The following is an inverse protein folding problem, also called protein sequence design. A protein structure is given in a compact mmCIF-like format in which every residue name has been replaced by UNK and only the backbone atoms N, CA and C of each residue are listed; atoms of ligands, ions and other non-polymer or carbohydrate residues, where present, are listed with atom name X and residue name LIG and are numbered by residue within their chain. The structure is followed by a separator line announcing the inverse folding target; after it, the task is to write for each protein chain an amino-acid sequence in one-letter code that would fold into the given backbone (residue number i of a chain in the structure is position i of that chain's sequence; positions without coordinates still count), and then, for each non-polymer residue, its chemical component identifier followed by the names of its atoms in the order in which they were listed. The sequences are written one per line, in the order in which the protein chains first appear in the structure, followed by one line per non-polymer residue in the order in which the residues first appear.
data_IF_446585668051
#
_entry.id   IF_446585668051
#
_cell.length_a   1.000
_cell.length_b   1.000
_cell.length_c   1.000
_cell.angle_alpha   90.00
_cell.angle_beta   90.00
_cell.angle_gamma   90.00
#
_symmetry.space_group_name_H-M   'P 1'
#
loop_
_entity.id
_entity.type
_entity.pdbx_description
1 polymer ?
#
# COMPACT_ATOMS: atom_id res chain seq x y z
N UNK A 1 -5.40 -1.61 -16.45
CA UNK A 1 -6.12 -2.16 -17.26
C UNK A 1 -5.74 -2.02 -19.20
N UNK A 2 -5.98 -2.22 -19.54
CA UNK A 2 -6.26 -1.88 -21.10
C UNK A 2 -6.93 -0.47 -21.15
N UNK A 3 -7.62 0.01 -20.64
CA UNK A 3 -8.67 0.90 -20.54
C UNK A 3 -7.46 2.53 -19.87
N UNK A 4 -6.75 2.10 -18.82
CA UNK A 4 -5.60 2.92 -18.39
C UNK A 4 -5.78 2.76 -17.16
N UNK A 5 -4.63 3.60 -16.22
CA UNK A 5 -4.27 3.62 -15.02
C UNK A 5 -5.47 4.44 -14.17
N UNK A 6 -5.83 3.48 -13.14
CA UNK A 6 -7.08 3.78 -12.06
C UNK A 6 -6.20 4.29 -10.90
N UNK A 7 -6.56 5.35 -10.28
CA UNK A 7 -5.95 6.01 -9.33
C UNK A 7 -7.13 6.00 -8.80
N UNK A 8 -7.21 4.74 -7.10
CA UNK A 8 -8.35 4.57 -6.50
C UNK A 8 -8.33 4.94 -4.74
N UNK A 9 -8.89 5.70 -4.36
CA UNK A 9 -9.06 5.92 -3.18
C UNK A 9 -10.00 5.58 -2.43
N UNK A 10 -10.16 5.00 -1.55
CA UNK A 10 -11.17 3.94 -0.70
C UNK A 10 -11.88 4.65 0.65
N UNK A 11 -12.78 4.87 0.74
CA UNK A 11 -13.43 5.68 1.90
C UNK A 11 -14.73 4.54 2.92
N UNK A 12 -14.12 4.33 3.60
CA UNK A 12 -15.08 3.70 4.84
C UNK A 12 -16.31 4.19 5.25
N UNK A 13 -16.58 5.39 5.02
CA UNK A 13 -17.17 6.65 5.54
C UNK A 13 -18.93 6.01 5.45
N UNK A 14 -19.90 6.61 6.07
CA UNK A 14 -21.40 6.54 6.41
C UNK A 14 -21.59 7.33 6.63
N UNK A 15 -23.20 7.58 6.83
CA UNK A 15 -23.92 8.60 6.74
C UNK A 15 -24.30 9.37 5.76
N UNK A 16 -24.51 10.99 5.45
CA UNK A 16 -25.20 11.53 4.86
C UNK A 16 -23.58 12.71 4.54
N UNK A 17 -22.97 12.53 3.28
CA UNK A 17 -22.15 13.30 2.58
C UNK A 17 -22.42 14.40 1.77
N UNK A 18 -21.91 15.66 2.00
CA UNK A 18 -22.68 16.48 1.00
C UNK A 18 -21.03 17.59 0.79
N UNK A 19 -20.71 17.98 -0.63
CA UNK A 19 -19.76 18.86 -0.49
C UNK A 19 -20.09 20.63 -0.23
N UNK A 20 -19.71 20.81 0.90
CA UNK A 20 -19.57 22.79 1.23
C UNK A 20 -18.74 23.28 0.59
N UNK A 21 -18.40 24.22 -0.34
CA UNK A 21 -17.38 25.00 -0.48
C UNK A 21 -15.80 24.26 -0.81
N UNK A 22 -14.76 24.07 0.12
CA UNK A 22 -13.41 23.64 0.08
C UNK A 22 -13.63 22.33 1.04
N UNK A 23 -14.50 22.35 1.66
CA UNK A 23 -14.41 20.75 2.70
C UNK A 23 -15.43 19.95 2.21
N UNK A 24 -15.41 18.70 2.43
CA UNK A 24 -16.87 17.88 2.64
C UNK A 24 -17.51 17.58 3.90
N UNK A 25 -18.87 17.27 4.01
CA UNK A 25 -19.29 16.97 5.24
C UNK A 25 -19.91 15.91 5.40
N UNK A 26 -19.22 15.31 6.64
CA UNK A 26 -19.97 14.14 6.56
C UNK A 26 -20.78 13.59 7.61
N UNK A 27 -21.83 13.77 7.93
CA UNK A 27 -22.89 13.37 8.44
C UNK A 27 -23.16 11.96 8.80
N UNK A 28 -22.98 11.82 9.95
CA UNK A 28 -23.60 10.62 10.83
C UNK A 28 -24.94 10.69 11.98
N UNK A 29 -25.92 9.98 11.99
CA UNK A 29 -26.74 10.33 12.89
C UNK A 29 -26.39 8.54 13.58
N UNK A 30 -26.16 9.06 15.07
CA UNK A 30 -26.69 8.44 16.08
C UNK A 30 -27.62 8.03 17.13
N UNK A 31 -28.33 7.04 16.53
CA UNK A 31 -29.44 6.43 17.31
C UNK A 31 -29.10 6.05 19.03
N UNK A 32 -29.24 6.56 19.88
CA UNK A 32 -29.07 6.60 21.57
C UNK A 32 -30.56 7.00 21.70
N UNK A 33 -30.81 5.46 23.00
CA UNK A 33 -32.63 5.15 22.93
C UNK A 33 -33.10 6.45 23.82
N UNK A 34 -32.60 7.55 23.82
CA UNK A 34 -33.44 8.70 24.06
C UNK A 34 -33.00 10.19 23.26
N UNK A 35 -32.11 10.54 22.50
CA UNK A 35 -32.31 11.35 21.33
C UNK A 35 -31.24 10.95 20.28
N UNK A 36 -31.48 11.51 19.22
CA UNK A 36 -30.35 11.59 17.98
C UNK A 36 -29.05 12.34 17.88
N UNK A 37 -28.77 12.40 18.26
CA UNK A 37 -27.49 12.60 18.03
C UNK A 37 -26.98 12.89 16.63
N UNK A 38 -26.38 14.26 16.07
CA UNK A 38 -25.95 13.91 14.68
C UNK A 38 -24.16 15.00 14.53
N UNK A 39 -23.36 13.59 14.68
CA UNK A 39 -21.85 13.57 14.27
C UNK A 39 -21.19 14.73 12.73
N UNK A 40 -21.59 15.32 12.71
CA UNK A 40 -20.99 16.48 11.23
C UNK A 40 -19.44 16.57 11.36
N UNK A 41 -18.23 15.12 11.05
CA UNK A 41 -17.17 15.66 10.71
C UNK A 41 -17.00 16.35 9.04
N UNK A 42 -16.18 17.27 9.53
CA UNK A 42 -15.20 17.85 8.37
C UNK A 42 -14.12 17.11 7.67
N UNK A 43 -14.21 17.19 6.63
CA UNK A 43 -12.98 16.32 5.66
C UNK A 43 -12.56 17.14 4.45
N UNK A 44 -11.55 17.24 4.16
CA UNK A 44 -10.95 17.88 2.98
C UNK A 44 -11.22 16.86 1.93
N UNK A 45 -11.45 17.76 0.70
CA UNK A 45 -12.34 17.15 -0.45
C UNK A 45 -10.98 15.85 -0.86
N UNK A 46 -11.81 14.75 -0.72
CA UNK A 46 -11.01 12.89 -1.19
C UNK A 46 -11.01 13.43 -2.96
N UNK A 47 -11.62 14.10 -3.24
CA UNK A 47 -11.60 14.18 -4.96
C UNK A 47 -10.49 15.34 -5.21
N UNK A 48 -9.88 15.57 -4.84
CA UNK A 48 -8.98 17.12 -5.14
C UNK A 48 -7.43 15.86 -4.39
N UNK A 49 -7.88 15.25 -3.71
CA UNK A 49 -6.58 14.75 -3.37
C UNK A 49 -6.07 13.57 -3.93
N UNK A 50 -7.44 13.39 -4.77
CA UNK A 50 -6.80 11.45 -5.53
C UNK A 50 -6.67 12.22 -7.18
N UNK A 51 -6.92 13.18 -7.44
CA UNK A 51 -6.64 14.24 -8.69
C UNK A 51 -5.47 14.33 -8.59
N UNK A 52 -4.74 15.36 -7.62
CA UNK A 52 -3.21 15.90 -7.34
C UNK A 52 -2.43 14.67 -7.67
N UNK A 53 -2.69 13.30 -6.74
CA UNK A 53 -1.83 11.82 -6.63
C UNK A 53 -1.94 11.52 -8.25
N UNK A 54 -2.99 11.62 -8.45
CA UNK A 54 -2.88 11.32 -9.94
C UNK A 54 -2.50 11.89 -10.95
N UNK A 55 -2.04 13.19 -10.61
CA UNK A 55 -1.39 14.16 -11.72
C UNK A 55 0.07 13.62 -11.48
N UNK A 56 0.63 13.71 -10.07
CA UNK A 56 2.11 13.05 -9.87
C UNK A 56 2.22 12.00 -10.31
N UNK A 57 1.38 10.50 -10.12
CA UNK A 57 1.62 9.70 -10.68
C UNK A 57 2.24 9.27 -12.43
N UNK A 58 1.43 10.24 -12.89
CA UNK A 58 1.26 10.37 -14.37
C UNK A 58 2.32 11.38 -14.67
N UNK A 59 2.94 11.80 -14.48
CA UNK A 59 4.23 13.10 -13.79
C UNK A 59 5.61 12.24 -13.92
N UNK A 60 5.34 11.22 -12.52
CA UNK A 60 6.02 10.46 -12.32
C UNK A 60 6.87 9.18 -13.79
N UNK A 61 5.59 8.57 -13.90
CA UNK A 61 5.73 8.15 -15.19
C UNK A 61 5.91 8.04 -16.54
N UNK A 62 5.51 9.74 -16.59
CA UNK A 62 6.96 10.30 -18.01
C UNK A 62 8.15 10.67 -17.62
N UNK A 63 8.76 11.09 -16.39
CA UNK A 63 9.91 10.96 -16.28
C UNK A 63 10.61 9.72 -16.02
N UNK A 64 9.84 8.64 -15.86
CA UNK A 64 10.55 7.65 -15.53
C UNK A 64 10.78 6.46 -17.42
N UNK A 65 10.22 7.88 -18.37
CA UNK A 65 10.17 7.13 -19.50
C UNK A 65 8.82 6.46 -20.09
N UNK A 66 7.96 6.43 -19.80
CA UNK A 66 6.97 5.93 -20.09
C UNK A 66 5.77 6.82 -20.34
N UNK A 67 5.33 7.09 -22.38
CA UNK A 67 4.70 7.80 -22.46
C UNK A 67 3.66 7.48 -22.48
N UNK A 68 2.74 7.67 -21.40
CA UNK A 68 1.19 7.70 -21.20
C UNK A 68 0.36 9.05 -21.23
N UNK A 69 -0.59 8.88 -21.99
CA UNK A 69 -1.54 10.14 -22.06
C UNK A 69 -2.20 10.29 -21.25
N UNK A 70 -2.06 11.75 -20.15
CA UNK A 70 -2.80 11.65 -19.19
C UNK A 70 -4.43 11.48 -19.21
N UNK A 71 -4.93 11.55 -20.38
CA UNK A 71 -6.75 11.08 -20.63
C UNK A 71 -6.85 9.79 -20.15
N UNK A 72 -5.49 9.05 -20.01
CA UNK A 72 -5.64 7.45 -19.47
C UNK A 72 -5.48 7.23 -17.86
N UNK A 73 -5.49 8.20 -17.28
CA UNK A 73 -5.44 8.34 -16.18
C UNK A 73 -6.59 8.53 -15.28
N UNK A 74 -7.22 7.96 -14.48
CA UNK A 74 -8.41 7.93 -13.93
C UNK A 74 -8.77 7.71 -12.27
N UNK A 75 -8.85 8.90 -12.06
CA UNK A 75 -9.10 8.82 -10.57
C UNK A 75 -10.56 8.85 -10.09
N UNK A 76 -10.56 7.73 -9.11
CA UNK A 76 -11.74 7.33 -8.50
C UNK A 76 -11.57 7.07 -6.77
N UNK A 77 -12.71 7.43 -6.40
CA UNK A 77 -13.23 7.45 -4.61
C UNK A 77 -14.06 6.79 -4.93
N UNK A 78 -14.15 5.30 -3.78
CA UNK A 78 -14.90 4.58 -3.61
C UNK A 78 -15.76 4.40 -2.51
N UNK A 79 -16.84 5.06 -1.98
CA UNK A 79 -17.48 4.58 -1.07
C UNK A 79 -17.89 3.29 -0.47
N UNK A 80 -17.12 2.42 0.37
CA UNK A 80 -17.26 0.72 1.06
C UNK A 80 -19.02 0.89 2.08
N UNK A 81 -19.33 1.74 2.22
CA UNK A 81 -20.49 1.49 3.07
C UNK A 81 -21.88 1.47 2.42
N UNK A 82 -22.36 0.15 2.92
CA UNK A 82 -24.21 0.97 1.90
C UNK A 82 -25.08 2.14 2.92
N UNK A 83 -24.59 2.35 3.99
CA UNK A 83 -24.97 3.38 4.94
C UNK A 83 -24.59 5.00 3.86
N UNK A 84 -23.36 5.18 3.11
CA UNK A 84 -22.62 6.24 2.92
C UNK A 84 -24.09 6.66 1.45
N UNK A 85 -24.52 8.16 1.83
CA UNK A 85 -25.31 8.81 0.72
C UNK A 85 -24.61 9.86 0.76
N UNK A 86 -24.60 9.91 -1.13
CA UNK A 86 -23.65 11.17 -1.24
C UNK A 86 -25.21 12.05 -1.98
N UNK A 87 -24.65 13.64 -1.83
CA UNK A 87 -25.56 14.21 -2.27
C UNK A 87 -25.52 14.20 -3.62
N UNK A 88 -26.51 14.93 -4.47
CA UNK A 88 -27.22 14.71 -5.58
C UNK A 88 -25.87 15.46 -6.54
N UNK A 89 -25.05 16.63 -6.62
CA UNK A 89 -24.38 17.20 -7.10
C UNK A 89 -22.90 16.28 -6.76
N UNK A 90 -22.39 15.15 -5.94
CA UNK A 90 -21.70 14.71 -5.77
C UNK A 90 -21.64 13.66 -6.65
N UNK A 91 -22.98 12.83 -6.33
CA UNK A 91 -23.36 11.68 -7.29
C UNK A 91 -23.81 12.07 -8.71
N UNK A 92 -23.70 13.07 -9.46
CA UNK A 92 -23.19 13.33 -10.89
C UNK A 92 -21.76 13.48 -11.31
N UNK A 93 -20.80 13.08 -10.13
CA UNK A 93 -19.22 12.96 -10.60
C UNK A 93 -19.04 11.42 -10.77
N UNK A 94 -18.82 11.22 -12.21
CA UNK A 94 -17.92 9.87 -12.49
C UNK A 94 -17.20 9.41 -11.85
N UNK A 95 -16.55 10.36 -11.03
CA UNK A 95 -14.97 9.74 -10.23
C UNK A 95 -15.35 9.15 -9.07
N UNK A 96 -16.73 9.46 -8.68
CA UNK A 96 -17.05 8.71 -7.22
C UNK A 96 -18.13 7.40 -8.05
N UNK A 97 -17.53 6.72 -6.86
CA UNK A 97 -18.20 5.14 -7.14
C UNK A 97 -19.22 5.15 -5.57
N UNK A 98 -20.42 5.03 -5.70
CA UNK A 98 -21.31 4.85 -4.13
C UNK A 98 -21.10 3.34 -4.53
N UNK A 99 -21.66 2.90 -3.15
CA UNK A 99 -22.06 1.32 -2.45
C UNK A 99 -22.47 0.59 -3.53
N UNK A 100 -23.64 1.43 -4.18
CA UNK A 100 -24.18 0.42 -4.84
C UNK A 100 -23.40 0.12 -6.57
N UNK A 101 -23.04 1.28 -6.59
CA UNK A 101 -22.14 1.08 -7.88
C UNK A 101 -21.10 0.32 -8.41
N UNK A 102 -20.27 -0.40 -7.05
CA UNK A 102 -19.13 -1.21 -6.93
C UNK A 102 -18.73 -2.45 -7.65
N UNK A 103 -20.33 -3.25 -7.69
CA UNK A 103 -19.66 -4.53 -8.92
C UNK A 103 -19.77 -3.96 -10.34
N UNK A 104 -20.62 -3.26 -11.05
CA UNK A 104 -20.76 -2.56 -11.76
C UNK A 104 -18.99 -1.94 -12.18
N UNK A 105 -18.95 -0.91 -11.64
CA UNK A 105 -17.39 -0.35 -11.41
C UNK A 105 -15.93 -1.81 -11.58
N UNK A 106 -16.22 -2.55 -10.73
CA UNK A 106 -15.68 -3.79 -10.71
C UNK A 106 -15.38 -4.37 -11.97
N UNK A 107 -16.85 -4.91 -12.72
CA UNK A 107 -17.50 -5.24 -13.89
C UNK A 107 -16.29 -4.73 -14.89
N UNK A 108 -16.64 -3.69 -14.95
CA UNK A 108 -15.86 -2.82 -15.77
C UNK A 108 -14.48 -3.03 -16.05
N UNK A 109 -13.58 -3.07 -15.42
CA UNK A 109 -12.16 -3.81 -15.55
C UNK A 109 -11.70 -5.16 -15.83
N UNK A 110 -13.21 -6.11 -16.08
CA UNK A 110 -12.82 -7.38 -16.53
C UNK A 110 -13.20 -7.30 -18.11
N UNK A 111 -14.73 -6.46 -18.85
CA UNK A 111 -14.62 -6.22 -19.82
C UNK A 111 -12.92 -5.75 -20.32
N UNK A 112 -12.88 -4.70 -20.02
CA UNK A 112 -11.70 -4.17 -20.47
C UNK A 112 -10.42 -4.97 -20.82
N UNK A 113 -10.98 -6.03 -20.08
CA UNK A 113 -9.67 -7.62 -20.07
C UNK A 113 -9.73 -8.55 -21.00
N UNK A 114 -11.33 -8.92 -21.39
CA UNK A 114 -11.70 -9.73 -22.20
C UNK A 114 -11.72 -9.23 -24.05
N UNK A 115 -11.81 -7.64 -23.83
CA UNK A 115 -11.70 -7.34 -25.25
C UNK A 115 -10.41 -6.87 -26.00
N UNK A 116 -9.52 -6.83 -24.28
CA UNK A 116 -7.85 -6.72 -25.06
C UNK A 116 -7.32 -7.67 -25.20
N UNK A 117 -8.10 -9.25 -24.94
CA UNK A 117 -7.15 -10.46 -25.39
C UNK A 117 -7.44 -10.53 -26.73
N UNK A 118 -8.35 -9.72 -26.99
CA UNK A 118 -8.63 -9.79 -28.76
C UNK A 118 -7.83 -8.78 -29.71
N UNK A 119 -7.51 -8.29 -28.68
CA UNK A 119 -6.90 -6.66 -29.46
C UNK A 119 -5.43 -6.34 -29.79
N UNK A 120 -4.65 -7.37 -30.24
CA UNK A 120 -2.78 -7.41 -29.93
C UNK A 120 -2.51 -6.17 -30.47
N UNK A 121 -3.04 -6.26 -31.78
CA UNK A 121 -1.85 -5.80 -32.88
C UNK A 121 -2.52 -3.85 -33.30
N UNK A 122 -3.47 -3.91 -32.11
CA UNK A 122 -3.87 -1.97 -32.03
C UNK A 122 -3.39 -0.75 -31.58
N UNK A 123 -2.28 -0.25 -32.41
CA UNK A 123 -1.21 0.89 -31.19
C UNK A 123 -2.71 2.13 -30.32
N UNK A 124 -1.86 2.49 -29.04
CA UNK A 124 -2.67 3.46 -28.61
C UNK A 124 -2.78 4.50 -28.79
N UNK A 125 -2.51 5.12 -30.43
CA UNK A 125 -2.73 6.30 -30.73
C UNK A 125 -4.32 6.23 -31.50
N UNK A 126 -4.55 5.13 -31.91
CA UNK A 126 -5.83 4.53 -32.78
C UNK A 126 -6.78 3.92 -31.50
N UNK A 127 -6.60 3.50 -30.37
CA UNK A 127 -7.82 2.66 -30.01
C UNK A 127 -8.64 3.23 -28.47
N UNK A 128 -7.63 4.75 -28.79
CA UNK A 128 -7.97 5.61 -27.10
C UNK A 128 -7.37 4.54 -25.74
N UNK A 129 -6.63 3.16 -25.81
CA UNK A 129 -6.05 2.19 -24.62
C UNK A 129 -4.45 2.08 -24.60
N UNK A 130 -4.04 1.68 -23.60
CA UNK A 130 -2.97 1.25 -22.91
C UNK A 130 -2.19 0.09 -24.44
N UNK A 131 -1.42 0.43 -24.56
CA UNK A 131 -0.74 -0.60 -25.68
C UNK A 131 -0.09 -1.33 -24.68
N UNK A 132 0.30 -3.01 -24.73
CA UNK A 132 1.01 -3.94 -23.96
C UNK A 132 2.29 -3.12 -23.72
N UNK A 133 3.20 -3.12 -24.59
CA UNK A 133 4.19 -2.46 -23.81
C UNK A 133 4.29 -1.13 -22.86
N UNK A 134 3.49 -0.20 -23.23
CA UNK A 134 2.65 0.83 -22.33
C UNK A 134 2.65 0.08 -20.84
N UNK A 135 1.76 -0.69 -20.82
CA UNK A 135 1.36 -1.21 -19.45
C UNK A 135 2.51 -2.06 -18.78
N UNK A 136 3.02 -2.78 -19.86
CA UNK A 136 3.98 -3.19 -18.76
C UNK A 136 5.71 -2.32 -18.07
N UNK A 137 5.81 -1.50 -19.16
CA UNK A 137 6.54 -0.44 -18.54
C UNK A 137 5.92 0.30 -17.56
N UNK A 138 4.80 0.89 -17.31
CA UNK A 138 4.27 1.42 -16.18
C UNK A 138 3.98 0.00 -15.13
N UNK A 139 3.67 -0.78 -15.45
CA UNK A 139 3.89 -2.10 -14.39
C UNK A 139 5.49 -2.31 -13.68
N UNK A 140 6.23 -2.11 -14.49
CA UNK A 140 7.48 -2.15 -13.66
C UNK A 140 8.06 -0.71 -13.23
N UNK A 141 7.66 0.34 -13.82
CA UNK A 141 7.62 1.98 -12.85
C UNK A 141 6.98 1.03 -11.70
N UNK A 142 5.57 1.25 -11.39
CA UNK A 142 5.33 0.92 -10.40
C UNK A 142 5.60 -0.03 -9.42
N UNK A 143 6.15 -1.27 -10.10
CA UNK A 143 6.92 -1.80 -8.98
C UNK A 143 8.10 -1.44 -8.15
N UNK A 144 8.62 -0.67 -8.82
CA UNK A 144 9.66 0.05 -8.68
C UNK A 144 9.12 1.15 -7.36
N UNK A 145 8.07 1.65 -7.09
CA UNK A 145 7.04 2.47 -5.69
C UNK A 145 6.71 1.33 -4.86
N UNK A 146 7.30 1.40 -4.02
CA UNK A 146 6.93 0.79 -2.46
C UNK A 146 6.00 1.04 -2.39
N UNK A 147 4.84 -0.35 -2.22
CA UNK A 147 4.03 0.29 -1.74
C UNK A 147 3.58 0.17 -0.42
N UNK A 148 4.20 -1.10 0.34
CA UNK A 148 4.19 -1.21 1.86
C UNK A 148 5.63 -2.20 1.59
N UNK A 149 5.97 -1.97 3.26
CA UNK A 149 7.05 -2.92 3.68
C UNK A 149 6.14 -3.97 4.27
N UNK A 150 6.58 -5.43 3.84
CA UNK A 150 6.35 -6.42 4.50
C UNK A 150 7.08 -7.23 5.90
N UNK A 151 6.39 -7.23 7.07
CA UNK A 151 7.12 -8.44 8.17
C UNK A 151 6.69 -9.68 7.80
N UNK A 152 7.47 -9.98 8.15
CA UNK A 152 7.02 -11.64 7.93
C UNK A 152 7.20 -12.23 9.40
N UNK A 153 6.52 -12.90 9.99
CA UNK A 153 6.70 -13.43 11.68
C UNK A 153 7.31 -15.07 11.26
N UNK A 154 7.98 -15.60 12.81
CA UNK A 154 8.04 -17.18 12.99
C UNK A 154 7.04 -17.95 12.72
N UNK A 155 6.04 -17.31 13.34
CA UNK A 155 4.59 -18.34 12.98
C UNK A 155 3.94 -18.31 11.68
N UNK A 156 4.23 -17.47 10.68
CA UNK A 156 3.92 -17.51 9.30
C UNK A 156 3.05 -16.59 9.59
N UNK A 157 2.33 -15.84 9.99
CA UNK A 157 1.48 -14.47 10.00
C UNK A 157 3.03 -13.05 9.03
N UNK A 158 1.87 -12.81 8.62
CA UNK A 158 2.53 -11.55 7.63
C UNK A 158 1.63 -9.83 8.23
N UNK A 159 2.35 -9.43 8.39
CA UNK A 159 1.96 -7.61 8.54
C UNK A 159 2.38 -6.32 7.61
N UNK A 160 1.38 -5.76 6.92
CA UNK A 160 2.12 -4.63 6.14
C UNK A 160 2.31 -3.45 6.69
N UNK A 161 2.66 -2.24 6.53
CA UNK A 161 2.93 -1.26 6.73
C UNK A 161 4.15 -0.91 6.21
N UNK A 162 4.97 -0.06 7.60
CA UNK A 162 5.90 1.17 7.27
C UNK A 162 7.11 0.35 8.48
N UNK A 163 8.25 0.27 7.83
CA UNK A 163 9.46 0.57 8.41
C UNK A 163 9.88 1.74 9.19
N UNK A 164 9.50 1.29 10.50
CA UNK A 164 10.29 3.16 11.27
C UNK A 164 11.82 2.50 11.32
N UNK A 165 12.19 1.77 11.96
CA UNK A 165 13.73 1.59 12.57
C UNK A 165 14.07 0.09 13.72
N UNK A 166 14.87 0.16 13.79
CA UNK A 166 15.86 -0.42 14.94
C UNK A 166 17.00 -0.56 15.31
N UNK A 167 16.78 -0.25 16.84
CA UNK A 167 17.82 0.71 17.28
C UNK A 167 19.35 0.22 17.00
N UNK A 168 19.70 -1.25 16.91
CA UNK A 168 21.16 -1.58 16.41
C UNK A 168 21.38 -1.80 14.87
N UNK A 169 20.59 -1.24 13.87
CA UNK A 169 20.55 -1.34 12.46
C UNK A 169 20.61 0.08 11.98
N UNK A 170 21.42 -0.27 11.07
CA UNK A 170 21.59 1.45 10.35
C UNK A 170 21.34 0.53 8.89
N UNK A 171 20.23 1.63 8.23
CA UNK A 171 19.39 0.76 6.99
C UNK A 171 19.37 1.74 6.17
N UNK A 172 20.34 1.67 5.04
CA UNK A 172 20.26 2.10 3.09
C UNK A 172 18.98 1.21 2.63
N UNK A 173 17.98 1.99 2.63
CA UNK A 173 16.67 1.85 2.05
C UNK A 173 16.35 1.40 0.48
N UNK A 174 17.50 2.59 -0.33
CA UNK A 174 18.06 2.06 -1.74
C UNK A 174 18.77 0.97 -2.06
N UNK A 175 18.99 0.62 -0.88
CA UNK A 175 20.71 -0.72 -1.71
C UNK A 175 19.99 -1.48 -0.67
N UNK A 176 19.11 -1.51 0.20
CA UNK A 176 18.79 -3.04 0.77
C UNK A 176 17.01 -3.43 0.16
N UNK A 177 16.89 -4.58 0.46
CA UNK A 177 16.07 -4.98 -0.13
C UNK A 177 14.77 -5.91 0.92
N UNK A 178 15.83 -6.93 1.64
CA UNK A 178 15.30 -7.79 2.38
C UNK A 178 16.42 -7.58 3.98
N UNK A 179 15.87 -7.73 5.27
CA UNK A 179 16.48 -8.14 6.35
C UNK A 179 15.59 -9.68 6.75
N UNK A 180 16.57 -10.44 6.73
CA UNK A 180 16.15 -12.04 7.63
C UNK A 180 16.89 -11.84 8.78
N UNK A 181 15.76 -12.12 9.80
CA UNK A 181 16.61 -12.52 11.23
C UNK A 181 16.46 -14.00 11.28
N UNK A 182 17.71 -14.89 12.15
CA UNK A 182 17.52 -15.81 12.16
C UNK A 182 18.65 -16.04 13.59
N UNK A 183 17.62 -16.93 14.28
CA UNK A 183 18.47 -17.18 15.93
C UNK A 183 20.09 -17.79 15.71
N UNK A 184 21.23 -17.38 16.79
CA UNK A 184 21.82 -18.34 16.64
C UNK A 184 21.93 -19.87 17.07
N UNK A 185 22.18 -20.38 16.52
CA UNK A 185 21.72 -22.13 16.89
C UNK A 185 22.93 -22.46 17.73
N UNK A 186 23.21 -21.92 18.59
CA UNK A 186 24.49 -22.61 19.68
C UNK A 186 23.50 -23.41 20.76
N UNK A 187 23.32 -24.67 20.51
CA UNK A 187 22.43 -25.74 20.99
C UNK A 187 23.42 -25.83 21.76
N UNK A 188 23.23 -25.38 23.25
CA UNK A 188 23.43 -26.19 24.50
C UNK A 188 23.47 -24.91 25.80
N UNK A 189 24.26 -23.97 25.79
CA UNK A 189 24.78 -23.02 26.43
C UNK A 189 23.65 -22.09 27.10
N UNK A 190 23.13 -21.29 25.58
CA UNK A 190 22.67 -20.05 26.23
C UNK A 190 21.04 -20.57 26.89
N UNK A 191 20.46 -21.64 26.72
CA UNK A 191 19.21 -21.54 27.79
C UNK A 191 19.35 -21.88 28.68
N UNK A 192 20.89 -21.93 29.50
CA UNK A 192 21.32 -21.72 30.75
C UNK A 192 21.55 -20.11 31.22
N UNK A 193 22.62 -19.99 30.31
CA UNK A 193 22.97 -18.47 30.59
C UNK A 193 21.59 -17.34 30.39
N UNK A 194 20.40 -17.76 29.93
CA UNK A 194 19.60 -16.97 30.46
C UNK A 194 18.91 -16.74 31.54
N UNK A 195 18.96 -17.71 32.04
CA UNK A 195 18.00 -17.94 33.76
C UNK A 195 19.84 -17.11 34.88
N UNK A 196 20.36 -16.71 34.30
CA UNK A 196 21.77 -15.83 34.75
C UNK A 196 21.56 -14.61 34.11
N UNK A 197 20.83 -14.17 33.55
CA UNK A 197 20.49 -12.71 33.06
C UNK A 197 20.92 -12.17 31.56
N UNK A 198 21.68 -13.40 30.68
CA UNK A 198 22.47 -13.34 29.48
C UNK A 198 20.79 -13.12 28.46
N UNK A 199 20.65 -12.18 27.51
CA UNK A 199 20.21 -11.91 26.14
C UNK A 199 20.35 -12.78 25.03
N UNK A 200 19.89 -13.54 24.28
CA UNK A 200 19.76 -14.63 23.41
C UNK A 200 20.16 -13.74 21.99
N UNK A 201 20.73 -13.49 21.44
CA UNK A 201 21.41 -12.70 20.56
C UNK A 201 20.72 -13.50 18.93
N UNK A 202 20.15 -12.77 18.08
CA UNK A 202 19.67 -12.75 16.82
C UNK A 202 20.67 -12.13 15.80
N UNK A 203 20.66 -12.43 14.76
CA UNK A 203 21.52 -12.33 13.30
C UNK A 203 20.66 -11.67 12.38
N UNK A 204 20.73 -10.79 11.90
CA UNK A 204 20.18 -9.87 10.95
C UNK A 204 21.24 -9.66 9.86
N UNK A 205 20.67 -9.97 8.71
CA UNK A 205 21.11 -10.48 7.49
C UNK A 205 20.44 -9.07 6.19
N UNK A 206 21.24 -8.65 6.01
CA UNK A 206 20.70 -7.44 5.22
C UNK A 206 20.99 -7.88 3.34
N UNK A 207 20.38 -8.11 3.02
CA UNK A 207 20.22 -8.30 1.22
C UNK A 207 20.25 -7.10 0.14
N UNK A 208 21.22 -7.17 -0.86
CA UNK A 208 21.18 -6.26 -1.49
C UNK A 208 20.06 -5.95 -2.36
N UNK A 209 19.17 -4.70 -2.52
CA UNK A 209 18.18 -4.45 -3.69
C UNK A 209 19.04 -5.24 -5.32
N UNK A 210 18.27 -5.62 -6.35
CA UNK A 210 18.02 -5.84 -7.07
C UNK A 210 18.84 -6.64 -7.85
N UNK A 211 19.60 -7.60 -7.19
CA UNK A 211 20.75 -8.96 -7.22
C UNK A 211 19.97 -10.09 -6.74
N UNK A 212 19.18 -10.40 -8.17
CA UNK A 212 18.56 -11.59 -7.79
C UNK A 212 19.66 -12.68 -9.05
N UNK A 213 20.73 -13.44 -9.17
CA UNK A 213 21.31 -13.61 -9.63
C UNK A 213 21.27 -15.46 -9.39
N UNK A 214 21.54 -16.24 -10.39
CA UNK A 214 21.21 -17.81 -10.24
C UNK A 214 21.81 -18.10 -9.10
N UNK A 215 23.25 -17.51 -8.73
CA UNK A 215 23.62 -17.95 -7.37
C UNK A 215 23.08 -17.17 -5.62
N UNK A 216 22.40 -16.88 -6.08
CA UNK A 216 21.26 -16.52 -4.80
C UNK A 216 21.22 -14.72 -4.62
N UNK A 217 20.85 -14.52 -3.64
CA UNK A 217 20.71 -13.13 -3.29
C UNK A 217 22.09 -12.67 -2.68
N UNK A 218 22.43 -11.77 -2.81
CA UNK A 218 23.34 -11.19 -2.35
C UNK A 218 23.46 -10.26 -1.30
N UNK A 219 24.73 -10.29 -0.48
CA UNK A 219 24.46 -9.75 1.48
C UNK A 219 25.05 -8.30 1.11
N UNK A 220 24.16 -7.05 1.89
CA UNK A 220 24.77 -6.03 2.15
C UNK A 220 25.73 -5.77 3.02
N UNK A 221 25.22 -6.23 4.41
CA UNK A 221 26.05 -6.04 5.43
C UNK A 221 24.81 -7.38 6.39
N UNK A 222 25.92 -7.65 7.60
CA UNK A 222 25.02 -8.19 8.57
C UNK A 222 24.78 -7.56 9.99
N UNK A 223 23.86 -7.87 11.20
CA UNK A 223 24.38 -7.51 12.26
C UNK A 223 23.69 -8.61 13.42
N UNK A 224 24.32 -8.42 14.57
CA UNK A 224 23.95 -9.32 15.58
C UNK A 224 23.69 -8.43 16.72
N UNK A 225 22.28 -8.56 17.04
CA UNK A 225 21.39 -7.82 18.15
C UNK A 225 21.00 -8.62 19.23
N UNK A 226 20.65 -8.23 20.39
CA UNK A 226 19.72 -8.52 21.45
C UNK A 226 18.41 -9.02 20.75
N UNK A 227 17.65 -10.02 21.30
CA UNK A 227 16.78 -10.57 20.69
C UNK A 227 15.12 -10.26 21.05
N UNK A 228 15.59 -9.31 22.24
CA UNK A 228 14.56 -8.53 22.71
C UNK A 228 14.25 -6.91 22.06
N UNK A 229 15.74 -6.99 21.34
CA UNK A 229 15.66 -5.68 20.49
C UNK A 229 14.04 -5.51 19.69
N UNK A 230 13.37 -4.48 20.10
CA UNK A 230 12.50 -4.16 19.50
C UNK A 230 12.28 -3.09 18.50
N UNK A 231 11.93 -4.06 16.59
CA UNK A 231 11.42 -3.34 15.69
C UNK A 231 10.14 -2.23 15.56
N UNK A 232 10.35 -1.23 15.12
CA UNK A 232 8.83 -0.48 14.83
C UNK A 232 8.51 -0.36 13.58
N UNK A 233 7.39 -0.83 13.66
CA UNK A 233 6.84 -1.11 12.45
C UNK A 233 5.67 -0.50 12.35
N UNK A 234 4.83 0.56 11.89
CA UNK A 234 3.24 1.13 11.31
C UNK A 234 2.52 0.00 10.58
N UNK A 235 1.70 -0.45 11.04
CA UNK A 235 1.17 -1.38 11.15
C UNK A 235 -0.09 -0.47 9.54
N UNK A 236 -0.58 -0.71 8.53
CA UNK A 236 -1.53 -0.37 7.76
C UNK A 236 -2.77 0.25 8.38
N UNK A 237 -3.45 1.08 8.55
CA UNK A 237 -4.61 1.37 9.20
C UNK A 237 -4.89 1.80 10.39
N UNK A 238 -3.22 1.56 10.89
CA UNK A 238 -3.18 1.82 12.29
C UNK A 238 -2.53 3.57 12.37
N UNK A 239 -2.64 4.13 13.49
CA UNK A 239 -1.80 5.54 14.21
C UNK A 239 -0.66 5.26 14.86
N UNK A 240 -1.01 4.40 15.50
CA UNK A 240 0.32 4.16 16.25
C UNK A 240 1.70 3.17 15.75
N UNK A 241 2.89 3.07 16.02
CA UNK A 241 3.74 2.03 16.06
C UNK A 241 3.69 0.77 16.88
N UNK A 242 3.68 -0.32 16.51
CA UNK A 242 3.67 -1.42 16.87
C UNK A 242 5.38 -1.86 17.12
N UNK A 243 5.75 -2.39 18.38
CA UNK A 243 6.44 -2.88 18.58
C UNK A 243 6.77 -4.05 18.78
N UNK A 244 7.49 -4.66 17.48
CA UNK A 244 7.56 -6.06 17.54
C UNK A 244 9.10 -6.67 17.96
N UNK A 245 8.91 -7.65 18.47
CA UNK A 245 10.56 -7.59 19.04
C UNK A 245 10.96 -9.00 17.83
N UNK A 246 12.42 -8.47 17.98
CA UNK A 246 13.44 -9.35 17.01
C UNK A 246 13.18 -10.52 16.78
N UNK A 247 13.32 -11.39 17.26
CA UNK A 247 12.99 -12.99 17.86
C UNK A 247 11.55 -13.25 17.40
N UNK A 248 10.79 -12.40 16.78
CA UNK A 248 9.32 -13.34 16.56
C UNK A 248 9.55 -12.99 14.98
N UNK A 249 10.12 -12.24 14.38
CA UNK A 249 10.43 -11.36 12.87
C UNK A 249 11.27 -12.89 12.27
N UNK A 250 10.52 -12.98 11.22
CA UNK A 250 11.03 -13.73 10.06
C UNK A 250 12.08 -13.40 9.55
N UNK A 251 11.60 -12.32 8.52
CA UNK A 251 12.22 -11.40 7.66
C UNK A 251 11.21 -9.83 7.62
N UNK A 252 12.05 -9.00 7.13
CA UNK A 252 11.66 -7.69 6.53
C UNK A 252 11.61 -7.64 5.41
N UNK A 253 10.51 -7.41 4.04
CA UNK A 253 10.87 -6.81 3.12
C UNK A 253 10.50 -5.45 2.82
N UNK A 254 11.57 -4.98 2.04
CA UNK A 254 11.55 -3.45 2.15
C UNK A 254 10.94 -2.43 1.00
N UNK A 255 9.68 -1.87 0.86
CA UNK A 255 9.27 -1.05 -0.30
C UNK A 255 10.63 0.18 -0.79
N UNK A 256 10.55 0.77 -1.52
CA UNK A 256 10.78 2.20 -1.29
C UNK A 256 9.96 3.30 -1.45
#
# INVERSE_FOLDING_TARGET
TGQGVFCIDVKPWKGSVSAHNKVWHVQVKGEDQNFTNTCIEQMDDPLKAITTKTTHLCSHLKRSGVAVRSSLFFPRVIFLSPDCRLDEELMKRRELVSHSQIEDFLRSFREGYVAWMTDAVTPSWISGHLSYRQMESAREVLRRVGTWDMVQLQCGEQLKGDYQGCQFIALDRQETDTLEFSRVKTLSADSLWFLLGHVPKVTVKMYKRGSHSWLGKSLNATATIPSNTIVMFRINGEEFDAKIPANTIHSITLSI
#
